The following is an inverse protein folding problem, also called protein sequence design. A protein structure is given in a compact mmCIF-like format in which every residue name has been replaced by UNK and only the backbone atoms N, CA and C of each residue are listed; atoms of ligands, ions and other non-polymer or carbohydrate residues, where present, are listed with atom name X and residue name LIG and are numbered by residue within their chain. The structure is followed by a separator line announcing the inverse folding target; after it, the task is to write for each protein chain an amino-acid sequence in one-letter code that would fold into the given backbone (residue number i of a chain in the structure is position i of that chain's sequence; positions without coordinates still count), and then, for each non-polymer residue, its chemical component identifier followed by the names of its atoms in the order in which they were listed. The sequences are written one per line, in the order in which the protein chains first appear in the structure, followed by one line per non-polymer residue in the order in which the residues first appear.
data_IF_456021648597
#
_entry.id   IF_456021648597
#
_cell.length_a   1.000
_cell.length_b   1.000
_cell.length_c   1.000
_cell.angle_alpha   90.00
_cell.angle_beta   90.00
_cell.angle_gamma   90.00
#
_symmetry.space_group_name_H-M   'P 1'
#
loop_
_entity.id
_entity.type
_entity.pdbx_description
1 polymer ?
#
# COMPACT_ATOMS: atom_id res chain seq x y z
N UNK A 1 -10.33 17.56 -16.26
CA UNK A 1 -11.49 16.54 -15.72
C UNK A 1 -11.61 16.65 -14.35
N UNK A 2 -12.88 16.69 -13.94
CA UNK A 2 -13.63 16.67 -12.27
C UNK A 2 -13.47 15.59 -12.23
N UNK A 3 -12.43 14.70 -10.97
CA UNK A 3 -12.74 13.24 -10.81
C UNK A 3 -12.80 13.41 -9.59
N UNK A 4 -13.62 12.43 -8.60
CA UNK A 4 -14.20 12.72 -7.74
C UNK A 4 -13.78 10.92 -7.03
N UNK A 5 -12.46 11.07 -5.79
CA UNK A 5 -12.42 10.01 -5.15
C UNK A 5 -13.12 9.46 -3.94
N UNK A 6 -13.70 8.31 -3.98
CA UNK A 6 -14.82 8.18 -3.14
C UNK A 6 -13.82 6.79 -1.92
N UNK A 7 -13.08 7.06 -1.05
CA UNK A 7 -12.60 6.27 -0.06
C UNK A 7 -13.00 6.27 1.58
N UNK A 8 -12.59 4.90 1.82
CA UNK A 8 -12.89 4.92 3.35
C UNK A 8 -12.36 5.12 4.20
N UNK A 9 -10.60 5.10 3.45
CA UNK A 9 -9.65 5.02 4.34
C UNK A 9 -9.17 6.53 3.62
N UNK A 10 -8.59 7.32 4.75
CA UNK A 10 -8.49 8.63 4.54
C UNK A 10 -7.26 9.45 5.78
N UNK A 11 -6.90 10.48 5.41
CA UNK A 11 -6.02 10.85 6.15
C UNK A 11 -7.19 11.40 7.70
N UNK A 12 -6.71 11.43 9.03
CA UNK A 12 -5.59 11.04 9.43
C UNK A 12 -4.97 9.85 9.43
N UNK A 13 -5.67 8.70 8.73
CA UNK A 13 -4.56 7.52 8.77
C UNK A 13 -3.58 7.23 7.98
N UNK A 14 -2.71 6.78 8.02
CA UNK A 14 -0.89 6.65 7.43
C UNK A 14 -1.30 4.75 6.96
N UNK A 15 -1.53 4.74 5.56
CA UNK A 15 -1.22 3.76 5.36
C UNK A 15 -0.85 3.72 3.79
N UNK A 16 -0.31 2.35 3.45
CA UNK A 16 -0.54 2.62 1.52
C UNK A 16 -1.28 2.58 0.70
N UNK A 17 -3.49 2.53 1.33
CA UNK A 17 -3.83 3.12 0.58
C UNK A 17 -4.30 4.49 0.78
N UNK A 18 -4.15 5.11 1.86
CA UNK A 18 -3.84 6.58 1.58
C UNK A 18 -2.71 7.50 1.11
N UNK A 19 -1.60 6.88 0.74
CA UNK A 19 0.21 7.01 -0.03
C UNK A 19 -0.51 7.16 -1.24
N UNK A 20 -1.04 5.91 -1.82
CA UNK A 20 -1.50 5.84 -2.90
C UNK A 20 -2.91 6.77 -3.68
N UNK A 21 -3.76 6.90 -2.62
CA UNK A 21 -4.76 7.55 -3.10
C UNK A 21 -3.98 9.53 -2.96
N UNK A 22 -3.37 9.82 -2.27
CA UNK A 22 -2.63 11.05 -2.46
C UNK A 22 -1.48 11.58 -3.55
N UNK A 23 -0.90 10.45 -4.00
CA UNK A 23 -0.08 10.19 -4.94
C UNK A 23 -0.95 10.34 -6.50
N UNK A 24 -2.05 9.97 -6.47
CA UNK A 24 -2.38 9.87 -7.76
C UNK A 24 -3.52 11.16 -7.59
N UNK A 25 -3.99 11.62 -6.41
CA UNK A 25 -4.37 13.45 -5.98
C UNK A 25 -3.80 14.71 -6.65
N UNK A 26 -2.31 14.26 -6.36
CA UNK A 26 -1.49 14.92 -6.44
C UNK A 26 -0.54 15.49 -7.77
N UNK A 27 -0.43 14.17 -8.49
CA UNK A 27 -0.11 13.89 -10.10
C UNK A 27 -1.20 14.42 -10.94
N UNK A 28 -2.96 14.23 -10.53
CA UNK A 28 -3.72 14.70 -11.19
C UNK A 28 -3.98 16.47 -11.39
N UNK A 29 -4.07 17.06 -10.42
CA UNK A 29 -3.85 18.08 -9.84
C UNK A 29 -3.07 19.13 -10.19
N UNK A 30 -1.73 18.52 -10.52
CA UNK A 30 0.07 19.09 -11.23
C UNK A 30 -0.41 19.15 -12.61
N UNK A 31 -1.33 18.09 -13.09
CA UNK A 31 -1.70 17.95 -15.00
C UNK A 31 -3.39 18.98 -14.69
N UNK A 32 -3.38 19.60 -13.94
CA UNK A 32 -4.77 20.12 -13.89
C UNK A 32 -5.95 20.10 -13.96
N UNK A 33 -6.26 18.73 -13.50
CA UNK A 33 -7.31 18.24 -13.34
C UNK A 33 -7.75 18.48 -11.81
N UNK A 34 -9.05 18.59 -11.91
CA UNK A 34 -9.52 18.51 -10.10
C UNK A 34 -10.24 17.48 -9.56
N UNK A 35 -9.33 17.78 -8.62
CA UNK A 35 -9.90 16.17 -7.71
C UNK A 35 -10.51 16.84 -6.07
N UNK A 36 -11.53 15.77 -5.95
CA UNK A 36 -12.64 15.91 -5.18
C UNK A 36 -12.57 14.42 -4.12
N UNK A 37 -11.90 14.78 -2.63
CA UNK A 37 -12.04 13.35 -2.13
C UNK A 37 -13.50 13.12 -1.02
N UNK A 38 -14.05 12.35 -1.12
CA UNK A 38 -15.04 11.82 -0.73
C UNK A 38 -14.57 10.77 0.55
N UNK A 39 -14.96 11.52 1.85
CA UNK A 39 -13.99 10.26 3.13
C UNK A 39 -15.14 10.46 4.23
N UNK A 40 -15.05 9.38 5.26
CA UNK A 40 -15.60 9.03 7.08
C UNK A 40 -14.99 10.74 7.78
N UNK A 41 -15.56 11.48 8.13
CA UNK A 41 -15.23 12.26 9.10
C UNK A 41 -14.97 11.73 10.28
N UNK A 42 -13.23 12.33 10.77
CA UNK A 42 -12.53 11.64 11.87
C UNK A 42 -12.58 13.27 12.82
N UNK A 43 -13.30 12.55 14.05
CA UNK A 43 -13.77 14.08 15.44
C UNK A 43 -12.17 13.90 15.89
N UNK A 44 -11.68 15.74 15.65
CA UNK A 44 -10.84 16.04 16.54
C UNK A 44 -9.65 16.36 15.36
N UNK A 45 -10.21 15.88 13.92
CA UNK A 45 -9.07 16.17 12.85
C UNK A 45 -9.46 17.59 12.18
N UNK A 46 -8.71 18.70 12.36
CA UNK A 46 -8.88 19.49 11.76
C UNK A 46 -7.88 19.27 10.06
N UNK A 47 -9.58 19.52 8.98
CA UNK A 47 -8.87 19.09 7.27
C UNK A 47 -7.84 20.31 7.19
N UNK A 48 -6.65 20.06 6.27
CA UNK A 48 -6.30 21.35 5.43
C UNK A 48 -6.68 21.19 4.63
N UNK A 49 -6.72 22.83 3.93
CA UNK A 49 -7.92 23.33 2.44
C UNK A 49 -7.20 22.77 1.37
N UNK A 50 -8.53 21.96 0.89
CA UNK A 50 -9.20 21.42 -0.33
C UNK A 50 -10.48 20.79 -0.82
N UNK A 51 -10.08 20.15 -1.15
CA UNK A 51 -11.70 20.36 -1.93
C UNK A 51 -12.09 18.40 -1.50
N UNK A 52 -11.91 18.66 0.16
CA UNK A 52 -12.43 17.33 0.99
C UNK A 52 -14.11 16.86 1.71
N UNK A 53 -14.61 16.31 1.25
CA UNK A 53 -15.59 16.53 1.39
C UNK A 53 -15.87 14.85 2.88
N UNK A 54 -16.36 15.58 4.01
CA UNK A 54 -16.19 14.55 5.09
C UNK A 54 -17.76 14.10 5.72
N UNK A 55 -17.70 12.62 5.47
CA UNK A 55 -18.92 11.78 5.44
C UNK A 55 -18.89 11.60 6.83
N UNK A 56 -20.42 12.38 7.41
CA UNK A 56 -20.94 10.87 8.99
C UNK A 56 -20.41 9.95 8.91
N UNK A 57 -19.75 9.96 10.15
CA UNK A 57 -19.32 8.30 10.60
C UNK A 57 -19.27 8.19 11.87
N UNK A 58 -19.39 6.54 12.29
CA UNK A 58 -19.24 6.06 13.43
C UNK A 58 -17.65 4.85 14.05
N UNK A 59 -17.30 5.48 14.96
CA UNK A 59 -16.51 4.15 14.78
C UNK A 59 -16.83 2.93 14.97
N UNK A 60 -15.57 2.05 14.43
CA UNK A 60 -16.21 0.48 14.09
C UNK A 60 -16.24 -0.15 16.39
N UNK A 61 -16.81 -0.46 16.35
CA UNK A 61 -16.57 -1.64 17.86
C UNK A 61 -15.53 -2.56 18.02
N UNK A 62 -14.70 -1.77 17.74
CA UNK A 62 -12.79 -2.75 17.56
C UNK A 62 -12.21 -1.77 17.64
N UNK A 63 -10.74 -2.05 18.09
CA UNK A 63 -9.88 -1.06 18.61
C UNK A 63 -9.16 -0.96 17.43
N UNK A 64 -9.26 -0.08 16.34
CA UNK A 64 -9.04 0.30 15.07
C UNK A 64 -9.18 1.60 14.71
N UNK A 65 -8.25 2.21 14.14
CA UNK A 65 -8.54 3.85 13.43
C UNK A 65 -9.51 4.00 12.14
N UNK A 66 -10.11 2.81 11.71
CA UNK A 66 -10.85 3.17 10.87
C UNK A 66 -12.48 3.22 11.32
N UNK A 67 -13.16 4.33 10.42
CA UNK A 67 -14.52 4.29 10.88
C UNK A 67 -15.67 4.14 10.13
N UNK A 68 -16.85 3.71 10.49
CA UNK A 68 -17.88 3.11 9.41
C UNK A 68 -18.95 4.66 8.81
N UNK A 69 -18.60 4.69 7.47
CA UNK A 69 -18.95 5.84 7.02
C UNK A 69 -20.48 5.89 7.06
N UNK A 70 -21.28 6.98 7.29
CA UNK A 70 -23.16 7.01 7.39
C UNK A 70 -23.48 7.19 6.04
N UNK A 71 -24.40 6.67 5.69
CA UNK A 71 -24.70 7.19 4.04
C UNK A 71 -25.94 8.57 4.37
N UNK A 72 -25.69 9.12 5.31
CA UNK A 72 -26.92 10.33 6.66
C UNK A 72 -25.97 11.54 5.30
N UNK A 73 -25.96 11.94 4.76
CA UNK A 73 -25.33 13.13 3.92
C UNK A 73 -26.32 14.40 3.50
N UNK A 74 -26.38 15.30 3.78
CA UNK A 74 -27.24 16.46 3.30
C UNK A 74 -26.87 16.87 2.17
N UNK A 75 -28.37 16.23 0.78
CA UNK A 75 -28.03 15.81 -0.56
C UNK A 75 -27.83 16.54 -0.90
N UNK A 76 -28.43 17.97 -0.81
CA UNK A 76 -28.16 19.26 -1.58
C UNK A 76 -26.92 19.79 -2.26
N UNK A 77 -25.93 19.70 -1.43
CA UNK A 77 -24.75 20.28 -1.51
C UNK A 77 -23.86 19.87 -2.06
N UNK A 78 -23.96 18.02 -2.04
CA UNK A 78 -23.15 17.17 -2.15
C UNK A 78 -23.47 17.11 -3.89
N UNK A 79 -24.86 16.53 -4.20
CA UNK A 79 -25.23 16.40 -5.39
C UNK A 79 -24.79 17.56 -6.66
N UNK A 80 -24.92 18.67 -6.02
CA UNK A 80 -24.52 20.07 -6.61
C UNK A 80 -22.83 19.42 -7.30
N UNK A 81 -22.00 19.08 -6.57
CA UNK A 81 -20.68 19.02 -7.23
C UNK A 81 -20.41 17.62 -7.63
N UNK A 82 -21.77 16.46 -6.77
CA UNK A 82 -21.01 15.01 -7.34
C UNK A 82 -21.67 14.98 -9.12
N UNK A 83 -22.73 15.84 -9.60
CA UNK A 83 -23.29 15.91 -10.74
C UNK A 83 -22.17 16.58 -11.84
N UNK A 84 -21.47 17.66 -11.25
CA UNK A 84 -19.93 18.11 -12.72
C UNK A 84 -18.96 16.97 -12.16
N UNK A 85 -18.84 15.75 -11.78
CA UNK A 85 -17.94 14.82 -11.67
C UNK A 85 -17.88 14.51 -13.04
N UNK A 86 -16.58 14.43 -13.54
CA UNK A 86 -16.05 13.55 -14.95
C UNK A 86 -16.06 12.27 -14.94
N UNK A 87 -15.02 11.47 -13.68
CA UNK A 87 -15.15 10.48 -13.22
C UNK A 87 -15.51 10.54 -11.77
N UNK A 88 -15.81 8.96 -11.12
CA UNK A 88 -16.08 8.50 -9.83
C UNK A 88 -15.02 7.58 -10.13
N UNK A 89 -13.73 7.97 -8.94
CA UNK A 89 -12.83 6.75 -8.57
C UNK A 89 -13.13 6.00 -7.32
N UNK A 90 -13.44 5.27 -7.13
CA UNK A 90 -13.43 4.41 -5.75
C UNK A 90 -12.31 3.57 -4.93
N UNK A 91 -11.63 3.52 -3.97
CA UNK A 91 -10.75 2.95 -3.39
C UNK A 91 -11.10 2.16 -2.38
N UNK A 92 -12.12 1.89 -1.93
CA UNK A 92 -12.57 1.05 -0.91
C UNK A 92 -14.24 0.33 -1.60
N UNK A 93 -14.68 -0.90 -1.39
CA UNK A 93 -15.69 -1.59 -1.49
C UNK A 93 -16.76 -1.52 -0.25
N UNK A 94 -16.45 -1.00 0.53
CA UNK A 94 -17.53 -0.53 1.72
C UNK A 94 -18.33 0.49 1.76
N UNK A 95 -18.87 1.44 2.38
CA UNK A 95 -20.15 1.86 2.41
C UNK A 95 -20.25 3.40 1.52
N UNK A 96 -18.19 3.82 1.78
CA UNK A 96 -17.90 5.05 0.85
C UNK A 96 -17.66 4.86 -0.89
N UNK A 97 -17.50 3.83 -0.62
CA UNK A 97 -17.53 3.09 -1.95
C UNK A 97 -19.06 2.49 -2.84
N UNK A 98 -20.00 2.04 -1.86
CA UNK A 98 -20.78 1.87 -2.54
C UNK A 98 -22.23 3.22 -2.76
N UNK A 99 -21.93 4.37 -1.99
CA UNK A 99 -21.87 5.44 -2.28
C UNK A 99 -21.28 6.28 -4.01
N UNK A 100 -19.96 5.89 -3.97
CA UNK A 100 -19.45 5.85 -5.58
C UNK A 100 -20.89 5.29 -6.27
N UNK A 101 -20.65 3.84 -6.15
CA UNK A 101 -21.50 3.65 -7.58
C UNK A 101 -23.16 3.81 -7.41
N UNK A 102 -23.77 4.17 -6.55
CA UNK A 102 -25.11 4.75 -6.45
C UNK A 102 -25.23 5.94 -6.97
N UNK A 103 -23.76 7.02 -6.77
CA UNK A 103 -23.70 8.39 -7.74
C UNK A 103 -23.58 8.15 -9.38
N UNK A 104 -22.42 7.66 -9.59
CA UNK A 104 -22.28 6.14 -10.74
C UNK A 104 -23.27 6.19 -11.59
N UNK A 105 -24.04 5.51 -11.50
CA UNK A 105 -25.94 5.30 -11.67
C UNK A 105 -26.52 6.09 -11.72
N UNK A 106 -26.90 7.04 -10.71
CA UNK A 106 -27.79 7.93 -10.91
C UNK A 106 -27.50 9.55 -11.89
N UNK A 107 -26.26 9.44 -11.90
CA UNK A 107 -25.69 10.76 -13.12
C UNK A 107 -24.83 10.56 -13.90
N UNK A 108 -25.13 8.68 -14.45
CA UNK A 108 -24.54 8.21 -15.50
C UNK A 108 -22.79 8.77 -15.65
N UNK A 109 -22.11 8.78 -14.65
CA UNK A 109 -20.99 8.95 -14.59
C UNK A 109 -19.69 7.66 -14.69
N UNK A 110 -19.40 7.24 -15.61
CA UNK A 110 -17.84 6.22 -15.37
C UNK A 110 -17.75 6.05 -13.77
N UNK A 111 -17.56 4.70 -13.58
CA UNK A 111 -16.78 4.59 -11.87
C UNK A 111 -15.99 3.42 -12.67
N UNK A 112 -14.29 4.19 -11.95
CA UNK A 112 -13.36 3.22 -11.66
C UNK A 112 -13.23 2.54 -10.11
N UNK A 113 -12.68 1.15 -9.99
CA UNK A 113 -12.58 0.97 -8.72
C UNK A 113 -10.70 0.40 -8.66
N UNK A 114 -10.42 0.90 -7.58
CA UNK A 114 -8.78 0.33 -7.83
C UNK A 114 -8.87 -0.68 -6.47
N UNK A 115 -8.36 -1.81 -6.70
CA UNK A 115 -8.42 -2.64 -5.69
C UNK A 115 -6.97 -2.74 -4.64
N UNK A 116 -6.70 -2.49 -3.91
CA UNK A 116 -5.81 -2.00 -3.01
C UNK A 116 -5.98 -3.38 -1.95
N UNK A 117 -6.85 -4.03 -1.52
CA UNK A 117 -6.80 -4.83 -0.71
C UNK A 117 -7.61 -6.05 -0.47
N UNK A 118 -6.60 -7.11 -0.01
CA UNK A 118 -6.95 -9.06 -0.42
C UNK A 118 -7.60 -8.98 0.89
N UNK A 119 -9.10 -8.79 0.61
CA UNK A 119 -10.00 -8.38 2.30
C UNK A 119 -10.02 -9.88 2.74
N UNK A 120 -9.98 -10.98 1.90
CA UNK A 120 -10.24 -12.77 2.42
C UNK A 120 -9.39 -12.74 3.47
N UNK A 121 -7.94 -12.01 3.15
CA UNK A 121 -6.98 -12.00 4.19
C UNK A 121 -6.61 -11.65 4.99
N UNK A 122 -7.83 -11.17 5.52
CA UNK A 122 -7.87 -10.34 6.65
C UNK A 122 -9.16 -10.98 7.60
N UNK A 123 -9.82 -11.70 7.35
CA UNK A 123 -10.79 -12.77 7.99
C UNK A 123 -10.35 -13.13 9.20
N UNK A 124 -9.44 -13.22 9.33
CA UNK A 124 -8.31 -13.35 10.88
C UNK A 124 -8.82 -12.29 11.88
N UNK A 125 -8.83 -10.73 11.49
CA UNK A 125 -9.41 -9.73 12.72
C UNK A 125 -10.87 -10.05 12.47
N UNK A 126 -11.84 -10.74 12.06
CA UNK A 126 -12.72 -10.67 12.19
C UNK A 126 -13.85 -11.76 13.57
N UNK A 127 -14.00 -11.32 14.80
CA UNK A 127 -14.17 -12.58 15.62
C UNK A 127 -15.51 -13.39 15.17
N UNK A 128 -15.08 -14.43 13.67
CA UNK A 128 -16.57 -14.81 13.37
C UNK A 128 -15.37 -16.34 12.21
N UNK A 129 -16.32 -16.84 11.99
CA UNK A 129 -15.58 -18.26 11.16
C UNK A 129 -14.64 -17.57 9.94
N UNK A 130 -13.61 -17.82 10.25
CA UNK A 130 -12.54 -17.19 9.22
C UNK A 130 -13.01 -17.65 7.78
N UNK A 131 -13.50 -18.98 7.54
CA UNK A 131 -14.17 -19.47 6.29
C UNK A 131 -15.39 -18.90 5.42
N UNK A 132 -16.17 -18.74 6.24
CA UNK A 132 -17.72 -18.19 6.11
C UNK A 132 -17.03 -16.18 5.85
N UNK A 133 -16.34 -15.94 6.57
CA UNK A 133 -15.42 -14.02 6.38
C UNK A 133 -14.74 -14.53 5.22
N UNK A 134 -14.06 -14.97 4.56
CA UNK A 134 -13.24 -15.46 3.34
C UNK A 134 -14.29 -15.43 2.47
N UNK A 135 -14.99 -16.14 2.33
CA UNK A 135 -16.44 -16.16 1.73
C UNK A 135 -17.00 -14.91 0.96
N UNK A 136 -17.56 -14.33 2.66
CA UNK A 136 -18.28 -12.89 2.43
C UNK A 136 -17.50 -12.04 1.53
N UNK A 137 -16.32 -11.88 1.58
CA UNK A 137 -14.80 -10.56 1.35
C UNK A 137 -15.14 -11.00 -0.03
N UNK A 138 -14.76 -12.46 -0.41
CA UNK A 138 -14.56 -12.38 -1.83
C UNK A 138 -15.91 -12.27 -2.87
N UNK A 139 -16.91 -12.76 -2.32
CA UNK A 139 -18.36 -12.50 -3.11
C UNK A 139 -18.63 -10.64 -2.67
N UNK A 140 -18.41 -9.89 -2.14
CA UNK A 140 -18.11 -8.61 -1.43
C UNK A 140 -17.57 -7.85 -2.92
N UNK A 141 -15.91 -8.56 -2.93
CA UNK A 141 -14.81 -7.85 -3.58
C UNK A 141 -15.77 -8.52 -5.41
N UNK A 142 -16.28 -9.50 -5.48
CA UNK A 142 -16.51 -9.43 -7.14
C UNK A 142 -17.75 -8.80 -7.06
N UNK A 143 -18.85 -8.42 -6.14
CA UNK A 143 -19.97 -7.74 -6.52
C UNK A 143 -19.61 -6.24 -6.72
N UNK A 144 -18.72 -5.66 -6.08
CA UNK A 144 -18.50 -4.25 -6.61
C UNK A 144 -17.40 -4.52 -7.45
N UNK A 145 -16.49 -5.04 -7.69
CA UNK A 145 -15.24 -4.95 -8.91
C UNK A 145 -16.52 -4.93 -10.38
N UNK A 146 -17.33 -6.15 -10.35
CA UNK A 146 -18.58 -6.08 -11.28
C UNK A 146 -19.21 -4.74 -11.52
N UNK A 147 -19.74 -4.00 -10.27
CA UNK A 147 -20.17 -2.73 -10.41
C UNK A 147 -19.56 -1.58 -10.98
N UNK A 148 -18.04 -1.54 -10.87
CA UNK A 148 -17.25 -0.42 -11.60
C UNK A 148 -17.07 -0.94 -13.57
N UNK A 149 -17.32 0.73 -13.79
CA UNK A 149 -16.93 0.04 -15.56
C UNK A 149 -15.49 -0.04 -15.54
N UNK A 150 -14.45 0.37 -14.96
CA UNK A 150 -12.88 -0.42 -14.85
C UNK A 150 -12.60 -0.85 -13.70
N UNK A 151 -11.71 -1.86 -13.44
CA UNK A 151 -10.87 -2.12 -12.06
C UNK A 151 -9.27 -2.11 -12.09
N UNK A 152 -9.07 -1.07 -11.78
CA UNK A 152 -7.33 -0.60 -11.68
C UNK A 152 -6.43 -1.82 -10.30
N UNK A 153 -6.00 -2.58 -10.93
CA UNK A 153 -4.74 -3.35 -10.01
C UNK A 153 -3.69 -3.38 -10.01
N UNK A 154 -2.60 -3.56 -9.19
CA UNK A 154 -1.11 -2.86 -8.95
C UNK A 154 -0.19 -4.09 -9.59
N UNK A 155 -0.62 -4.91 -9.65
CA UNK A 155 -0.09 -6.14 -10.45
C UNK A 155 -1.14 -7.33 -11.12
N UNK A 156 -0.51 -7.58 -12.50
CA UNK A 156 -1.47 -8.82 -13.25
C UNK A 156 -1.46 -9.87 -12.57
N UNK A 157 -0.53 -10.06 -11.47
CA UNK A 157 -1.30 -11.36 -10.30
C UNK A 157 -2.25 -11.01 -9.59
N UNK A 158 -2.36 -9.32 -9.40
CA UNK A 158 -4.11 -9.30 -8.76
C UNK A 158 -4.84 -9.55 -9.74
N UNK A 159 -4.69 -9.32 -10.90
CA UNK A 159 -5.95 -9.17 -11.96
C UNK A 159 -6.47 -10.60 -12.31
N UNK A 160 -5.74 -11.85 -12.09
CA UNK A 160 -5.42 -12.91 -12.65
C UNK A 160 -6.32 -13.34 -11.27
N UNK A 161 -6.11 -12.85 -10.06
CA UNK A 161 -6.99 -13.26 -9.12
C UNK A 161 -8.19 -13.01 -8.87
N UNK A 162 -8.38 -11.64 -9.49
CA UNK A 162 -9.78 -11.01 -9.77
C UNK A 162 -10.65 -12.12 -10.69
N UNK A 163 -10.30 -12.05 -11.95
CA UNK A 163 -10.41 -12.95 -12.65
C UNK A 163 -11.05 -14.38 -12.23
N UNK A 164 -10.19 -15.45 -11.54
CA UNK A 164 -10.62 -16.53 -10.40
C UNK A 164 -11.46 -16.06 -9.56
N UNK A 165 -11.94 -14.85 -9.33
CA UNK A 165 -13.18 -14.50 -8.41
C UNK A 165 -14.06 -14.32 -9.11
N UNK A 166 -14.36 -14.35 -10.34
CA UNK A 166 -15.09 -14.46 -11.04
C UNK A 166 -15.67 -12.62 -11.52
N UNK A 167 -14.92 -11.63 -11.36
CA UNK A 167 -14.92 -10.00 -11.91
C UNK A 167 -14.64 -10.58 -13.31
N UNK A 168 -15.58 -9.62 -14.07
CA UNK A 168 -16.12 -9.28 -16.10
C UNK A 168 -15.85 -7.99 -15.92
N UNK A 169 -15.56 -7.34 -15.27
CA UNK A 169 -15.01 -5.96 -15.39
C UNK A 169 -13.97 -5.69 -16.34
N UNK A 170 -13.88 -4.88 -16.69
CA UNK A 170 -12.34 -4.39 -17.66
C UNK A 170 -11.23 -4.21 -16.49
N UNK A 171 -10.41 -4.78 -16.28
CA UNK A 171 -9.03 -5.22 -15.81
C UNK A 171 -7.99 -4.16 -16.40
N UNK A 172 -7.42 -3.43 -15.74
CA UNK A 172 -6.09 -2.29 -16.45
C UNK A 172 -5.48 -2.83 -14.92
N UNK A 173 -3.85 -3.03 -15.21
CA UNK A 173 -3.00 -3.22 -14.53
C UNK A 173 -1.92 -1.71 -14.52
N UNK A 174 -2.35 -0.88 -13.55
CA UNK A 174 -1.87 0.00 -13.12
C UNK A 174 -0.51 0.14 -12.22
N UNK A 175 0.28 -0.39 -12.04
CA UNK A 175 0.95 -0.10 -10.46
C UNK A 175 1.28 1.51 -9.67
N UNK A 176 0.91 1.03 -8.22
CA UNK A 176 0.94 2.25 -7.50
C UNK A 176 2.43 2.85 -7.56
N UNK A 177 2.40 4.27 -7.91
CA UNK A 177 3.80 5.29 -8.28
C UNK A 177 4.06 5.54 -6.89
N UNK A 178 5.16 5.84 -6.48
CA UNK A 178 6.34 6.64 -6.17
C UNK A 178 7.21 7.84 -6.61
N UNK A 179 7.54 8.83 -5.74
CA UNK A 179 8.52 9.47 -6.24
C UNK A 179 10.00 9.22 -6.49
N UNK A 180 10.57 8.45 -7.57
CA UNK A 180 11.74 8.22 -7.55
C UNK A 180 12.75 8.86 -7.38
N UNK A 181 13.01 10.18 -7.34
CA UNK A 181 13.95 10.85 -7.06
C UNK A 181 13.96 11.08 -5.91
N UNK A 182 13.03 10.98 -5.44
CA UNK A 182 13.39 11.55 -3.58
C UNK A 182 14.33 10.34 -3.01
N UNK A 183 13.44 9.33 -3.52
CA UNK A 183 14.05 7.97 -3.10
C UNK A 183 15.60 7.17 -3.52
N UNK A 184 15.72 7.90 -4.93
CA UNK A 184 17.32 7.93 -5.47
C UNK A 184 18.14 8.69 -4.58
N UNK A 185 17.80 10.27 -4.55
CA UNK A 185 18.01 11.14 -3.52
C UNK A 185 18.55 10.56 -2.20
N UNK A 186 18.28 9.79 -1.39
CA UNK A 186 18.60 9.26 -0.44
C UNK A 186 19.95 8.96 0.24
N UNK A 187 20.51 8.80 1.31
CA UNK A 187 22.05 8.91 1.72
C UNK A 187 22.07 8.21 2.41
N UNK A 188 23.27 7.15 2.34
CA UNK A 188 23.43 6.59 3.92
C UNK A 188 24.16 7.37 4.97
N UNK A 189 23.67 7.49 6.03
CA UNK A 189 24.15 8.43 6.94
C UNK A 189 24.31 7.87 7.97
N UNK A 190 25.60 8.22 8.95
CA UNK A 190 25.87 7.73 10.14
C UNK A 190 24.56 7.60 11.52
N UNK A 191 24.28 9.12 11.69
CA UNK A 191 23.45 9.07 12.17
C UNK A 191 22.13 8.65 11.83
N UNK A 192 21.60 8.07 10.87
CA UNK A 192 20.27 7.51 10.52
C UNK A 192 20.71 6.45 10.95
N UNK A 193 21.65 5.44 10.79
CA UNK A 193 22.05 4.09 10.89
C UNK A 193 22.30 3.53 12.46
N UNK A 194 22.43 4.90 13.30
CA UNK A 194 22.56 4.60 14.82
C UNK A 194 21.29 4.61 15.42
N UNK A 195 20.59 5.84 14.74
CA UNK A 195 18.94 6.05 15.25
C UNK A 195 18.22 4.55 15.03
N UNK A 196 18.65 4.01 13.71
CA UNK A 196 17.98 2.34 13.95
C UNK A 196 18.58 1.14 13.98
N UNK A 197 19.63 1.66 15.08
CA UNK A 197 19.89 0.26 16.23
C UNK A 197 21.39 -0.08 15.30
N UNK A 198 21.66 0.16 14.09
CA UNK A 198 22.85 -0.39 13.59
C UNK A 198 24.07 0.06 14.37
N UNK A 199 24.93 -0.64 14.23
CA UNK A 199 26.42 -0.67 15.07
C UNK A 199 27.79 -0.24 13.86
N UNK A 200 28.68 0.15 14.21
CA UNK A 200 29.53 0.31 13.15
C UNK A 200 30.09 -1.09 12.99
N UNK A 201 30.59 -1.54 11.35
CA UNK A 201 31.10 -2.84 11.18
C UNK A 201 29.94 -4.05 11.13
N UNK A 202 28.68 -4.18 11.67
CA UNK A 202 27.69 -5.18 11.95
C UNK A 202 26.81 -4.61 10.66
N UNK A 203 26.39 -5.87 9.81
CA UNK A 203 25.02 -5.87 8.78
C UNK A 203 23.72 -5.07 9.79
N UNK A 204 23.05 -4.15 8.68
CA UNK A 204 21.87 -3.69 9.51
C UNK A 204 20.82 -4.20 8.37
N UNK A 205 19.81 -5.02 8.70
CA UNK A 205 18.55 -5.15 7.94
C UNK A 205 17.54 -4.59 7.96
N UNK A 206 16.53 -3.98 7.11
CA UNK A 206 15.76 -3.18 7.69
C UNK A 206 14.29 -3.59 6.99
N UNK A 207 13.27 -3.42 7.87
CA UNK A 207 11.78 -3.50 7.34
C UNK A 207 11.17 -2.33 7.59
N UNK A 208 9.84 -1.80 6.61
CA UNK A 208 8.64 -0.62 6.96
C UNK A 208 7.49 -1.04 6.79
N UNK A 209 7.19 -1.21 7.73
CA UNK A 209 6.01 -1.87 7.44
C UNK A 209 4.58 -1.61 8.62
N UNK A 210 2.76 -1.23 8.32
CA UNK A 210 2.33 -1.44 9.54
C UNK A 210 2.63 -2.69 10.71
N UNK A 211 2.66 -3.23 11.82
CA UNK A 211 2.89 -4.31 12.55
C UNK A 211 1.78 -4.91 12.58
N UNK A 212 1.33 -5.89 11.72
CA UNK A 212 0.43 -7.20 11.49
C UNK A 212 0.45 -8.35 11.52
N UNK A 213 0.02 -8.83 11.64
CA UNK A 213 0.21 -10.27 11.61
C UNK A 213 0.12 -10.84 10.07
N UNK A 214 -0.13 -9.86 9.31
CA UNK A 214 0.06 -10.40 8.00
C UNK A 214 1.31 -10.21 6.85
N UNK A 215 2.11 -9.39 8.05
CA UNK A 215 3.38 -8.54 7.64
C UNK A 215 4.45 -9.97 7.44
N UNK A 216 4.16 -11.19 8.92
CA UNK A 216 5.18 -12.33 9.13
C UNK A 216 6.39 -11.35 9.59
N UNK A 217 6.01 -10.89 10.51
CA UNK A 217 7.40 -10.02 10.51
C UNK A 217 8.60 -10.99 11.75
N UNK A 218 7.67 -11.98 12.44
CA UNK A 218 8.22 -13.15 13.26
C UNK A 218 9.26 -14.22 12.48
N UNK A 219 8.88 -14.39 11.12
CA UNK A 219 9.81 -14.98 10.09
C UNK A 219 11.16 -14.13 10.28
N UNK A 220 11.11 -12.63 10.33
CA UNK A 220 12.46 -11.76 10.01
C UNK A 220 13.00 -12.35 11.32
N UNK A 221 12.14 -12.44 12.30
CA UNK A 221 13.05 -12.46 13.89
C UNK A 221 13.64 -13.72 14.16
N UNK A 222 12.66 -14.28 13.52
CA UNK A 222 12.97 -16.17 13.68
C UNK A 222 14.55 -16.65 12.99
N UNK A 223 14.27 -15.59 11.74
CA UNK A 223 15.86 -15.74 10.93
C UNK A 223 16.79 -15.06 11.34
N UNK A 224 16.64 -14.17 12.10
CA UNK A 224 17.76 -13.14 12.94
C UNK A 224 17.99 -14.05 14.19
N UNK A 225 17.56 -15.20 14.66
CA UNK A 225 18.04 -15.84 15.77
C UNK A 225 18.83 -16.99 15.37
N UNK A 226 18.98 -17.61 13.65
CA UNK A 226 19.71 -18.54 13.53
C UNK A 226 20.72 -17.99 12.43
N UNK A 227 20.50 -16.81 11.97
CA UNK A 227 21.90 -16.18 11.10
C UNK A 227 22.80 -16.15 11.92
N UNK A 228 23.58 -16.28 11.13
CA UNK A 228 25.12 -16.05 11.40
C UNK A 228 25.44 -14.58 11.27
N UNK A 229 26.69 -13.73 12.06
CA UNK A 229 27.49 -12.83 11.49
C UNK A 229 27.34 -11.17 12.16
N UNK A 230 26.36 -11.60 13.54
CA UNK A 230 26.20 -10.31 14.39
C UNK A 230 25.07 -9.26 13.71
N UNK A 231 24.37 -9.80 12.61
CA UNK A 231 23.17 -9.00 11.65
C UNK A 231 22.24 -8.48 12.70
N UNK A 232 21.82 -6.78 12.48
CA UNK A 232 20.65 -6.37 13.20
C UNK A 232 19.27 -5.76 12.35
N UNK A 233 18.15 -6.00 12.95
CA UNK A 233 17.38 -5.62 12.36
C UNK A 233 16.65 -4.02 12.81
N UNK A 234 16.07 -3.38 12.12
CA UNK A 234 15.52 -2.16 11.96
C UNK A 234 13.80 -2.56 12.00
N UNK A 235 12.71 -2.47 12.08
CA UNK A 235 11.57 -2.34 12.22
C UNK A 235 10.56 -1.20 12.04
N UNK A 236 10.69 -0.43 11.55
CA UNK A 236 10.20 0.92 11.38
C UNK A 236 8.53 0.78 10.90
N UNK A 237 8.08 1.61 12.08
CA UNK A 237 6.32 1.22 11.53
C UNK A 237 5.96 0.68 13.05
N UNK A 238 4.41 1.58 12.88
CA UNK A 238 3.80 0.92 14.15
C UNK A 238 2.54 -0.23 14.14
N UNK A 239 1.83 -0.56 14.56
CA UNK A 239 0.83 -1.65 14.85
C UNK A 239 0.37 -2.19 15.71
N UNK A 240 -0.99 -3.02 16.03
CA UNK A 240 -1.34 -3.84 16.80
C UNK A 240 -0.09 -5.29 17.19
N UNK A 241 0.44 -5.83 16.40
CA UNK A 241 1.11 -6.57 16.65
C UNK A 241 2.54 -6.46 17.76
N UNK A 242 2.94 -5.09 17.77
CA UNK A 242 4.95 -5.13 17.99
C UNK A 242 4.37 -5.42 19.74
N UNK A 243 3.47 -5.37 20.73
CA UNK A 243 4.27 -5.88 21.66
C UNK A 243 4.03 -7.35 21.77
N UNK A 244 3.39 -8.20 20.75
CA UNK A 244 3.66 -9.58 20.74
C UNK A 244 5.23 -9.83 19.83
N UNK A 245 5.17 -8.95 18.86
CA UNK A 245 6.91 -8.97 18.08
C UNK A 245 7.82 -8.90 19.24
N UNK A 246 7.61 -8.04 20.12
CA UNK A 246 8.77 -7.80 21.13
C UNK A 246 8.76 -8.36 21.99
N UNK A 247 8.05 -10.18 22.24
CA UNK A 247 8.30 -10.18 23.46
C UNK A 247 8.81 -11.93 22.17
N UNK A 248 8.29 -11.99 21.27
CA UNK A 248 9.04 -12.77 20.08
C UNK A 248 10.88 -12.89 20.09
N UNK A 249 10.91 -11.26 20.24
CA UNK A 249 12.52 -11.36 19.64
C UNK A 249 13.36 -11.76 21.16
N UNK A 250 12.30 -11.68 22.59
CA UNK A 250 12.74 -11.76 23.86
C UNK A 250 13.00 -13.37 23.63
N UNK A 251 11.58 -14.03 23.16
CA UNK A 251 12.03 -15.54 23.47
C UNK A 251 12.87 -15.83 22.77
N UNK A 252 12.95 -15.14 21.42
CA UNK A 252 14.29 -16.14 20.36
C UNK A 252 15.89 -15.56 20.56
N UNK A 253 15.89 -14.90 22.09
CA UNK A 253 17.16 -14.57 22.44
C UNK A 253 17.81 -13.41 21.66
N UNK A 254 17.45 -12.55 20.68
CA UNK A 254 17.67 -11.40 19.70
C UNK A 254 17.29 -10.50 20.32
N UNK A 255 16.76 -10.04 21.19
CA UNK A 255 16.12 -8.56 21.91
C UNK A 255 17.40 -7.87 21.71
N UNK A 256 18.44 -7.83 22.00
CA UNK A 256 19.30 -6.40 22.10
C UNK A 256 20.03 -6.31 20.11
N UNK A 257 19.71 -7.12 19.22
CA UNK A 257 19.70 -6.88 17.77
C UNK A 257 18.30 -6.72 17.02
N UNK A 258 17.27 -6.56 17.80
CA UNK A 258 16.10 -6.08 17.00
C UNK A 258 15.33 -4.54 17.63
N UNK A 259 15.66 -3.29 16.87
CA UNK A 259 14.96 -1.83 16.78
C UNK A 259 13.57 -1.85 16.05
N UNK A 260 12.95 -1.77 17.78
CA UNK A 260 11.82 -0.84 17.17
C UNK A 260 11.80 0.49 16.41
N UNK A 261 12.01 0.83 15.96
CA UNK A 261 11.84 2.64 15.71
C UNK A 261 10.68 3.03 16.00
N UNK A 262 9.75 2.68 15.20
CA UNK A 262 8.56 3.21 15.62
C UNK A 262 7.57 3.80 14.11
N UNK A 263 6.99 4.94 14.08
CA UNK A 263 6.85 5.73 12.91
C UNK A 263 7.97 6.52 12.48
N UNK A 264 7.98 6.67 11.66
CA UNK A 264 8.75 7.77 10.88
C UNK A 264 7.98 8.55 9.65
N UNK A 265 8.22 9.87 9.35
CA UNK A 265 7.98 10.97 8.40
C UNK A 265 7.83 9.90 6.78
N UNK A 266 7.42 10.38 5.82
CA UNK A 266 7.63 9.79 4.49
C UNK A 266 8.74 9.85 3.98
N UNK A 267 9.19 11.73 4.45
CA UNK A 267 10.66 12.46 4.02
C UNK A 267 11.75 11.74 4.51
N UNK A 268 11.46 11.04 5.55
CA UNK A 268 13.01 10.26 6.42
C UNK A 268 13.08 9.36 5.75
N UNK A 269 11.96 8.33 5.23
CA UNK A 269 12.27 7.16 4.71
C UNK A 269 13.47 7.10 3.59
N UNK A 270 13.96 8.05 2.66
CA UNK A 270 15.03 7.78 1.58
C UNK A 270 16.46 7.61 2.09
N UNK A 271 16.30 8.19 3.24
CA UNK A 271 17.81 8.27 3.97
C UNK A 271 17.67 6.68 5.29
N UNK A 272 16.57 6.36 5.38
CA UNK A 272 16.18 4.94 5.87
C UNK A 272 16.60 4.33 5.25
N UNK A 273 15.85 3.89 4.01
CA UNK A 273 16.58 3.04 3.08
C UNK A 273 17.89 2.75 3.14
N UNK A 274 18.40 3.97 2.09
CA UNK A 274 19.83 3.99 1.62
C UNK A 274 20.78 3.81 2.67
N UNK A 275 20.46 4.29 4.11
CA UNK A 275 21.40 3.37 5.39
C UNK A 275 21.08 2.13 5.74
N UNK A 276 20.61 1.51 5.12
CA UNK A 276 20.37 -0.13 5.66
C UNK A 276 21.25 -0.90 4.20
N UNK A 277 21.82 -2.11 4.67
CA UNK A 277 22.27 -3.28 3.87
C UNK A 277 21.29 -3.91 3.15
N UNK A 278 20.25 -4.01 3.89
CA UNK A 278 19.30 -5.39 3.47
C UNK A 278 17.92 -4.98 3.59
N UNK A 279 17.13 -4.77 2.95
CA UNK A 279 15.52 -4.43 3.07
C UNK A 279 15.05 -6.24 3.26
N UNK A 280 14.12 -6.57 4.12
CA UNK A 280 13.28 -7.58 4.46
C UNK A 280 11.70 -7.65 4.19
N UNK A 281 11.26 -8.36 3.01
CA UNK A 281 10.21 -8.58 3.15
C UNK A 281 9.32 -9.89 2.94
N UNK A 282 8.58 -10.00 4.12
CA UNK A 282 8.08 -11.79 4.41
C UNK A 282 6.29 -11.71 4.04
N UNK A 283 6.28 -10.25 3.86
CA UNK A 283 4.58 -10.17 3.87
C UNK A 283 3.67 -11.29 2.31
N UNK A 284 2.99 -12.17 2.35
CA UNK A 284 2.74 -12.81 1.38
C UNK A 284 1.15 -12.18 1.11
N UNK A 285 0.63 -11.31 1.38
CA UNK A 285 -0.74 -11.31 1.56
C UNK A 285 -0.60 -9.59 0.44
N UNK A 286 0.29 -9.32 0.16
CA UNK A 286 0.09 -7.69 -0.62
C UNK A 286 -0.18 -7.71 -2.02
N UNK A 287 -0.87 -6.69 -2.20
CA UNK A 287 -1.02 -6.48 -4.20
C UNK A 287 -0.14 -5.82 -4.68
N UNK A 288 0.75 -5.13 -4.15
CA UNK A 288 1.70 -4.55 -4.55
C UNK A 288 3.26 -4.25 -3.50
N UNK A 289 2.92 -3.92 -2.39
CA UNK A 289 3.86 -4.07 -1.40
C UNK A 289 4.52 -2.74 -1.96
N UNK A 290 3.93 -1.12 -1.71
CA UNK A 290 4.63 0.23 -2.03
C UNK A 290 6.36 0.11 -1.56
N UNK A 291 6.30 -0.08 -0.52
CA UNK A 291 7.68 -0.16 0.34
C UNK A 291 8.80 -1.26 -0.37
N UNK A 292 8.36 -2.13 -1.41
CA UNK A 292 9.13 -2.60 -2.17
C UNK A 292 9.62 -1.63 -3.83
N UNK A 293 9.02 -0.96 -4.26
CA UNK A 293 9.01 0.38 -4.87
C UNK A 293 10.27 1.24 -4.36
N UNK A 294 10.09 1.62 -3.02
CA UNK A 294 10.75 2.52 -2.31
C UNK A 294 12.18 2.32 -2.29
N UNK A 295 12.59 0.63 -1.43
CA UNK A 295 13.77 -0.38 -1.48
C UNK A 295 14.56 -0.54 -2.66
N UNK A 296 13.45 -0.37 -3.80
CA UNK A 296 14.25 -0.75 -4.88
C UNK A 296 14.85 0.93 -5.78
N UNK A 297 13.94 2.08 -5.64
CA UNK A 297 14.30 3.20 -5.69
C UNK A 297 15.54 3.86 -5.07
N UNK A 298 15.34 3.42 -3.96
CA UNK A 298 16.75 3.40 -2.72
C UNK A 298 18.07 2.73 -3.25
N UNK A 299 17.98 1.99 -3.84
CA UNK A 299 19.40 0.71 -4.22
C UNK A 299 19.36 -0.24 -2.89
N UNK A 300 18.56 0.18 -2.21
CA UNK A 300 18.43 -1.25 -1.03
C UNK A 300 18.43 -2.52 -1.49
N UNK A 301 19.14 -3.28 -1.69
CA UNK A 301 19.10 -4.77 -1.49
C UNK A 301 17.71 -5.38 -0.75
N UNK A 302 17.12 -6.33 -1.92
CA UNK A 302 16.03 -7.07 -1.24
C UNK A 302 15.83 -8.44 -1.06
N UNK A 303 15.91 -8.91 -0.32
CA UNK A 303 15.92 -9.97 0.47
C UNK A 303 13.85 -10.76 0.97
N UNK A 304 13.06 -10.89 -0.27
CA UNK A 304 11.41 -11.28 0.16
C UNK A 304 11.12 -12.76 -0.10
N UNK A 305 10.60 -12.92 1.12
CA UNK A 305 9.72 -14.27 0.43
C UNK A 305 8.92 -13.91 -0.83
N UNK A 306 9.17 -15.15 -1.68
CA UNK A 306 8.40 -15.68 -3.01
C UNK A 306 7.00 -15.42 -2.92
N UNK A 307 6.91 -14.82 -3.79
CA UNK A 307 5.06 -14.76 -4.16
C UNK A 307 5.28 -14.22 -5.19
N UNK A 308 3.86 -14.87 -6.18
CA UNK A 308 3.59 -13.91 -8.19
C UNK A 308 4.02 -12.65 -7.54
N UNK A 309 3.08 -11.74 -6.71
CA UNK A 309 3.22 -10.43 -6.32
C UNK A 309 4.67 -10.82 -6.46
N UNK A 310 5.45 -10.79 -5.58
CA UNK A 310 6.83 -10.10 -5.39
C UNK A 310 7.77 -9.99 -6.00
N UNK A 311 7.68 -11.89 -6.97
CA UNK A 311 8.14 -11.62 -7.92
C UNK A 311 7.66 -10.53 -9.08
N UNK A 312 6.90 -10.59 -10.02
CA UNK A 312 6.19 -9.55 -10.50
C UNK A 312 7.13 -7.85 -10.43
N UNK A 313 6.77 -7.60 -8.94
CA UNK A 313 7.11 -6.45 -8.70
C UNK A 313 9.33 -6.62 -8.47
N UNK A 314 9.56 -7.17 -7.90
CA UNK A 314 10.83 -7.56 -8.03
C UNK A 314 11.44 -7.53 -9.18
N UNK A 315 11.35 -8.77 -9.63
CA UNK A 315 11.81 -9.44 -11.43
C UNK A 315 12.91 -10.00 -10.78
N UNK A 316 14.14 -9.83 -11.18
CA UNK A 316 15.44 -10.19 -11.07
C UNK A 316 16.53 -9.39 -10.14
N UNK A 317 15.67 -8.55 -9.20
CA UNK A 317 16.22 -7.21 -8.24
C UNK A 317 16.55 -7.67 -7.03
N UNK A 318 15.78 -9.05 -6.67
CA UNK A 318 15.68 -9.20 -5.35
C UNK A 318 16.11 -10.70 -5.08
N UNK A 319 16.56 -11.12 -3.73
CA UNK A 319 16.95 -12.50 -3.27
C UNK A 319 15.59 -13.05 -3.40
N UNK A 320 15.11 -14.19 -3.95
CA UNK A 320 13.76 -14.68 -3.46
C UNK A 320 14.08 -15.72 -2.18
N UNK A 321 13.24 -15.98 -1.19
CA UNK A 321 13.83 -17.00 0.00
C UNK A 321 11.91 -17.86 0.00
N UNK A 322 12.37 -18.76 0.30
CA UNK A 322 11.05 -19.44 1.03
C UNK A 322 10.39 -18.90 2.01
N UNK A 323 9.26 -19.21 2.52
CA UNK A 323 8.13 -18.98 3.55
C UNK A 323 9.02 -19.35 4.93
N UNK A 324 10.47 -19.43 5.04
CA UNK A 324 11.22 -20.45 6.14
C UNK A 324 12.06 -19.28 7.11
N UNK A 325 12.22 -19.15 8.50
CA UNK A 325 13.19 -18.86 8.94
C UNK A 325 14.65 -19.33 8.25
N UNK A 326 14.74 -20.47 8.07
CA UNK A 326 16.20 -20.97 7.61
C UNK A 326 16.54 -20.21 6.42
N UNK A 327 15.73 -20.26 5.65
CA UNK A 327 15.72 -19.86 4.07
C UNK A 327 16.22 -18.30 4.49
N UNK A 328 15.56 -17.54 4.80
CA UNK A 328 16.35 -16.27 5.26
C UNK A 328 17.31 -15.59 5.49
N UNK A 329 17.44 -16.36 6.54
CA UNK A 329 18.97 -16.55 7.33
C UNK A 329 19.93 -16.77 6.43
N UNK A 330 19.81 -17.97 5.41
CA UNK A 330 21.23 -17.99 4.62
C UNK A 330 21.25 -16.96 3.96
N UNK A 331 20.39 -16.19 3.58
CA UNK A 331 20.21 -15.11 2.59
C UNK A 331 20.69 -13.73 3.08
N UNK A 332 20.27 -13.44 4.73
CA UNK A 332 20.85 -13.04 5.43
C UNK A 332 22.76 -12.93 5.57
N UNK A 333 22.86 -14.12 6.03
CA UNK A 333 24.13 -14.21 6.22
C UNK A 333 25.39 -14.03 4.64
N UNK A 334 24.70 -14.44 3.56
CA UNK A 334 25.76 -14.08 2.75
C UNK A 334 25.69 -12.62 2.13
N UNK A 335 24.88 -11.57 2.83
CA UNK A 335 24.88 -10.06 2.90
C UNK A 335 25.51 -9.24 3.88
N UNK A 336 26.74 -9.62 4.09
CA UNK A 336 27.84 -9.26 5.57
C UNK A 336 28.76 -8.07 4.89
N UNK A 337 28.40 -7.59 3.26
CA UNK A 337 29.48 -6.01 2.70
C UNK A 337 27.98 -4.94 2.25
N UNK A 338 28.22 -4.27 2.62
CA UNK A 338 28.13 -3.14 2.06
C UNK A 338 27.16 -3.16 0.51
N UNK A 339 26.01 -3.27 -0.38
CA UNK A 339 26.11 -3.24 -1.73
C UNK A 339 26.79 -2.65 -2.38
N UNK A 340 27.04 -3.34 -3.50
CA UNK A 340 27.88 -2.75 -4.95
C UNK A 340 27.29 -2.16 -5.33
N UNK A 341 27.77 -0.89 -6.27
CA UNK A 341 27.12 -0.46 -7.35
C UNK A 341 26.21 -0.87 -8.29
N UNK A 342 26.40 -2.27 -8.72
CA UNK A 342 26.04 -2.93 -9.77
C UNK A 342 24.44 -3.21 -8.76
N UNK A 343 24.63 -3.70 -7.58
CA UNK A 343 23.19 -4.24 -7.24
C UNK A 343 22.06 -2.86 -6.98
N UNK A 344 23.12 -2.14 -6.29
CA UNK A 344 21.87 -0.28 -6.58
C UNK A 344 21.82 0.25 -7.64
N UNK A 345 22.48 0.31 -8.76
CA UNK A 345 21.93 -0.07 -10.08
C UNK A 345 20.83 -0.92 -10.90
N UNK A 346 21.06 -1.95 -10.54
CA UNK A 346 19.55 -3.16 -10.86
C UNK A 346 18.71 -2.56 -10.12
N UNK A 347 18.53 -2.28 -9.03
CA UNK A 347 17.39 -1.94 -8.37
C UNK A 347 17.06 -0.71 -8.59
N UNK A 348 17.82 -0.05 -8.70
CA UNK A 348 17.18 1.73 -9.49
C UNK A 348 16.33 1.39 -11.00
N UNK A 349 16.89 0.59 -11.27
CA UNK A 349 16.36 0.34 -12.82
C UNK A 349 15.07 -0.12 -13.23
N UNK A 350 14.92 -1.46 -12.12
CA UNK A 350 14.11 -2.42 -11.59
C UNK A 350 12.65 -0.90 -11.09
N UNK A 351 13.16 0.01 -10.31
CA UNK A 351 11.75 0.81 -9.73
C UNK A 351 11.46 2.22 -11.07
N UNK A 352 11.77 2.17 -12.08
CA UNK A 352 11.51 3.00 -12.91
C UNK A 352 9.93 2.98 -13.53
N UNK A 353 9.20 1.34 -13.45
CA UNK A 353 8.13 1.81 -14.02
C UNK A 353 7.12 1.73 -12.65
N UNK A 354 7.76 2.20 -11.61
CA UNK A 354 6.66 2.54 -10.41
C UNK A 354 6.87 4.38 -10.42
N UNK A 355 7.61 4.78 -11.15
CA UNK A 355 7.62 6.53 -10.92
C UNK A 355 5.91 6.40 -11.35
N UNK A 356 5.64 7.76 -10.62
CA UNK A 356 4.74 8.37 -10.42
C UNK A 356 3.90 9.10 -11.38
N UNK A 357 4.90 9.83 -12.26
CA UNK A 357 4.29 10.10 -13.40
C UNK A 357 3.64 8.95 -14.78
N UNK A 358 4.09 7.74 -14.74
CA UNK A 358 3.54 6.51 -15.37
C UNK A 358 2.30 6.03 -14.65
N UNK A 359 2.16 6.17 -13.56
CA UNK A 359 1.21 5.74 -13.04
C UNK A 359 0.13 7.13 -13.71
N UNK A 360 0.01 8.24 -13.32
CA UNK A 360 -1.12 9.28 -13.47
C UNK A 360 -0.99 9.11 -14.88
N UNK A 361 -0.01 8.97 -16.21
CA UNK A 361 -0.35 8.37 -17.23
C UNK A 361 -1.22 7.77 -18.05
N UNK A 362 -0.85 6.86 -17.44
CA UNK A 362 -2.33 5.68 -17.35
C UNK A 362 -3.16 5.55 -16.85
N UNK A 363 -3.78 5.86 -15.73
CA UNK A 363 -4.69 6.49 -15.30
C UNK A 363 -5.42 7.60 -16.19
N UNK A 364 -4.76 8.56 -16.16
CA UNK A 364 -5.56 9.73 -17.64
C UNK A 364 -6.07 9.35 -18.71
N UNK A 365 -5.26 8.10 -19.27
CA UNK A 365 -5.59 7.68 -20.59
C UNK A 365 -7.09 6.37 -20.32
N UNK A 366 -6.64 6.17 -19.14
CA UNK A 366 -8.22 5.00 -18.57
C UNK A 366 -9.19 5.87 -18.42
N UNK A 367 -9.11 7.38 -18.25
CA UNK A 367 -10.09 7.90 -17.78
C UNK A 367 -11.33 8.34 -18.89
N UNK A 368 -9.51 8.94 -19.45
CA UNK A 368 -10.53 9.33 -21.20
C UNK A 368 -10.73 8.26 -22.42
N UNK A 369 -10.26 6.84 -21.84
CA UNK A 369 -10.74 5.50 -22.69
C UNK A 369 -12.22 5.71 -22.16
N UNK A 370 -12.78 5.50 -20.76
CA UNK A 370 -14.08 5.74 -20.27
C UNK A 370 -14.64 6.56 -20.62
N UNK A 371 -14.38 7.96 -20.96
CA UNK A 371 -15.13 9.16 -21.45
C UNK A 371 -15.34 9.30 -22.55
N UNK A 372 -14.94 8.50 -23.43
CA UNK A 372 -14.91 8.60 -24.82
C UNK A 372 -15.80 7.39 -25.28
N UNK A 373 -15.99 6.62 -24.61
CA UNK A 373 -16.69 5.44 -25.03
C UNK A 373 -18.70 5.75 -24.09
N UNK A 374 -18.72 7.10 -23.54
CA UNK A 374 -20.16 7.49 -22.94
C UNK A 374 -20.70 7.75 -24.06
N UNK A 375 -22.19 7.73 -24.68
CA UNK A 375 -22.80 8.57 -25.35
C UNK A 375 -22.83 10.09 -24.95
N UNK A 376 -22.95 10.66 -25.90
CA UNK A 376 -22.90 12.08 -25.51
C UNK A 376 -24.02 12.27 -24.66
N UNK A 377 -23.87 13.27 -23.77
CA UNK A 377 -25.10 14.03 -22.92
C UNK A 377 -25.94 14.20 -23.47
N UNK A 378 -27.01 14.17 -24.47
CA UNK A 378 -27.86 15.20 -24.75
C UNK A 378 -28.03 16.24 -23.80
N UNK A 379 -28.06 17.79 -24.35
CA UNK A 379 -27.90 18.87 -23.72
C UNK A 379 -29.07 19.19 -23.05
#
# INVERSE_FOLDING_TARGET
MRVGFFTECYRPIVNGVVASVDVLADGLRERRHEVYCFAPRVPGYTEQPGPVFRMPSLPLPIKTPYRLTLPLVSRKNLNGVIRRLSIIHAHSPFITGWMGVWYARRFRIPLVYTYHTQLEQYAHYVPFDPAAIRKAASSLTRAYANAADAVVVPTAAMGDRLLELGVRSRIEVVPTGINLDAFAGGRRRSDVRASLGGVADEPLALTVCRLGREKNIELMIDALAVAEGGIRLAIVGEGQARAELERHAVRRGVSDRVRFVGYLDRAELPDVYASADAFLFSSVTETQGIVLAEALAAGCPIIAVYTPQTSEVLGNAATYVANEAASMARALSSRTASPSAEIRARSREAARRFGQDLQIERMVRLYGDLLARQPLKSA
#
